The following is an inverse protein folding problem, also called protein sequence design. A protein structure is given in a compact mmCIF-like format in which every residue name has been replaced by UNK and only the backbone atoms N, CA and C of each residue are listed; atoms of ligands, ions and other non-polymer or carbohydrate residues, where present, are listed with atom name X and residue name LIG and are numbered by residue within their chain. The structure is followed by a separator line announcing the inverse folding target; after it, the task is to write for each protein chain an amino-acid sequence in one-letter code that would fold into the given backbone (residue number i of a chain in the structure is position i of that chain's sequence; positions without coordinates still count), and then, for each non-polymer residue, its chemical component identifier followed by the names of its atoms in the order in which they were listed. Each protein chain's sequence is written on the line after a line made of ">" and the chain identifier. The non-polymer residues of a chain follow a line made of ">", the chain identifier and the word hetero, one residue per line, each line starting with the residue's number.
data_IF_962812414128
#
_entry.id   IF_962812414128
#
_cell.length_a   1.000
_cell.length_b   1.000
_cell.length_c   1.000
_cell.angle_alpha   90.00
_cell.angle_beta   90.00
_cell.angle_gamma   90.00
#
_symmetry.space_group_name_H-M   'P 1'
#
loop_
_entity.id
_entity.type
_entity.pdbx_description
1 polymer ?
#
# COMPACT_ATOMS: atom_id res chain seq x y z
N UNK A 1 -10.43 14.73 -19.42
CA UNK A 1 -11.44 15.36 -17.88
C UNK A 1 -10.28 14.80 -16.70
N UNK A 2 -10.17 13.69 -17.00
CA UNK A 2 -9.33 13.08 -15.37
C UNK A 2 -8.04 13.23 -15.48
N UNK A 3 -7.24 13.15 -16.41
CA UNK A 3 -5.82 13.59 -16.54
C UNK A 3 -6.14 14.92 -16.87
N UNK A 4 -6.85 16.10 -17.24
CA UNK A 4 -6.38 17.45 -16.60
C UNK A 4 -6.75 17.58 -15.04
N UNK A 5 -7.72 17.36 -14.48
CA UNK A 5 -7.96 17.42 -13.55
C UNK A 5 -6.94 16.75 -11.99
N UNK A 6 -6.60 15.46 -12.43
CA UNK A 6 -5.72 15.22 -11.93
C UNK A 6 -4.03 16.24 -12.22
N UNK A 7 -3.38 16.25 -13.35
CA UNK A 7 -2.88 17.54 -13.59
C UNK A 7 -2.86 19.12 -12.51
N UNK A 8 -4.17 19.23 -12.58
CA UNK A 8 -3.93 20.45 -11.67
C UNK A 8 -4.39 20.25 -10.75
N UNK A 9 -4.55 18.75 -10.18
CA UNK A 9 -4.67 18.36 -8.55
C UNK A 9 -3.05 18.72 -8.39
N UNK A 10 -2.10 17.81 -8.65
CA UNK A 10 -0.42 17.78 -8.77
C UNK A 10 -0.36 19.38 -8.60
N UNK A 11 -0.60 20.23 -9.45
CA UNK A 11 0.08 21.61 -9.63
C UNK A 11 -0.48 22.39 -8.37
N UNK A 12 -1.44 22.23 -7.61
CA UNK A 12 -1.63 22.90 -6.23
C UNK A 12 -0.23 22.77 -5.49
N UNK A 13 0.37 21.75 -5.92
CA UNK A 13 1.67 21.56 -4.82
C UNK A 13 2.97 21.50 -5.41
N UNK A 14 3.15 22.74 -6.44
CA UNK A 14 4.31 22.62 -7.43
C UNK A 14 5.03 23.10 -7.14
N UNK A 15 5.53 23.48 -5.81
CA UNK A 15 6.34 23.69 -4.84
C UNK A 15 7.65 21.92 -4.62
N UNK A 16 6.76 21.01 -4.30
CA UNK A 16 6.97 19.68 -4.16
C UNK A 16 7.28 18.48 -5.65
N UNK A 17 7.56 17.44 -5.24
CA UNK A 17 7.52 16.72 -5.78
C UNK A 17 6.12 15.50 -5.64
N UNK A 18 5.03 15.87 -5.86
CA UNK A 18 4.30 15.69 -6.20
C UNK A 18 3.30 15.09 -7.34
N UNK A 19 2.76 13.22 -7.32
CA UNK A 19 2.61 12.14 -8.25
C UNK A 19 1.10 12.14 -7.53
N UNK A 20 0.52 11.78 -9.10
CA UNK A 20 -0.82 11.49 -8.88
C UNK A 20 -1.27 9.74 -10.35
N UNK A 21 -1.60 8.84 -9.79
CA UNK A 21 -1.62 7.76 -10.31
C UNK A 21 -3.60 7.69 -10.74
N UNK A 22 -4.26 7.48 -11.62
CA UNK A 22 -5.76 7.39 -11.32
C UNK A 22 -5.60 5.65 -12.26
N UNK A 23 -6.16 5.06 -11.34
CA UNK A 23 -6.36 3.40 -12.37
C UNK A 23 -8.20 3.22 -12.31
N UNK A 24 -8.99 2.99 -12.73
CA UNK A 24 -10.33 2.18 -12.86
C UNK A 24 -10.07 0.60 -12.55
N UNK A 25 -10.61 1.21 -11.36
CA UNK A 25 -10.81 -0.47 -10.66
C UNK A 25 -11.70 -1.78 -11.07
N UNK A 26 -12.57 -1.64 -11.85
CA UNK A 26 -13.29 -2.45 -12.65
C UNK A 26 -12.91 -3.02 -13.44
N UNK A 27 -11.39 -2.19 -14.67
CA UNK A 27 -11.48 -2.19 -15.41
C UNK A 27 -9.69 -2.53 -15.83
N UNK A 28 -9.12 -1.87 -14.78
CA UNK A 28 -7.65 -1.72 -15.14
C UNK A 28 -7.29 0.01 -15.78
N UNK A 29 -7.87 0.18 -16.44
CA UNK A 29 -7.52 1.59 -17.23
C UNK A 29 -6.76 2.16 -16.75
N UNK A 30 -6.16 2.95 -17.24
CA UNK A 30 -5.00 3.91 -16.55
C UNK A 30 -5.65 5.23 -16.90
N UNK A 31 -6.36 5.64 -16.20
CA UNK A 31 -7.10 7.05 -16.56
C UNK A 31 -6.43 8.77 -16.62
N UNK A 32 -5.21 8.87 -15.95
CA UNK A 32 -4.19 9.63 -15.39
C UNK A 32 -2.96 9.21 -15.22
N UNK A 33 -2.28 9.74 -15.18
CA UNK A 33 -0.42 9.94 -14.59
C UNK A 33 0.10 11.36 -14.90
N UNK A 34 0.05 11.90 -13.58
CA UNK A 34 0.54 13.42 -13.36
C UNK A 34 1.37 13.21 -12.47
N UNK A 35 2.48 14.16 -12.64
CA UNK A 35 3.36 14.85 -11.79
C UNK A 35 3.52 16.52 -11.90
N UNK A 36 4.68 16.84 -10.84
CA UNK A 36 4.63 18.45 -10.62
C UNK A 36 6.12 18.26 -11.99
N UNK A 37 6.48 19.74 -12.35
CA UNK A 37 7.34 19.87 -12.55
C UNK A 37 8.93 19.53 -12.24
N UNK A 38 9.05 19.76 -10.91
CA UNK A 38 9.16 19.33 -10.39
C UNK A 38 10.03 17.99 -10.11
N UNK A 39 8.69 16.93 -9.84
CA UNK A 39 9.25 15.07 -10.45
C UNK A 39 9.40 14.89 -11.75
N UNK A 40 9.24 15.63 -12.88
CA UNK A 40 9.64 15.63 -14.22
C UNK A 40 11.16 16.00 -14.23
N UNK A 41 12.15 16.44 -14.04
CA UNK A 41 13.07 16.39 -13.40
C UNK A 41 13.78 15.74 -13.31
N UNK A 42 13.24 14.60 -12.57
CA UNK A 42 13.75 13.15 -11.79
C UNK A 42 12.92 12.06 -12.85
N UNK A 43 12.56 12.43 -13.81
CA UNK A 43 11.98 11.44 -14.35
C UNK A 43 10.21 11.02 -14.53
N UNK A 44 10.21 9.82 -15.22
CA UNK A 44 8.52 9.43 -14.51
C UNK A 44 8.93 8.97 -13.41
N UNK A 45 8.65 9.73 -12.33
CA UNK A 45 8.33 9.21 -10.97
C UNK A 45 6.72 8.58 -10.61
N UNK A 46 5.89 9.42 -10.92
CA UNK A 46 4.70 8.53 -11.09
C UNK A 46 4.20 7.29 -11.18
N UNK A 47 5.41 6.73 -12.48
CA UNK A 47 5.13 5.20 -12.65
C UNK A 47 6.27 4.22 -12.50
N UNK A 48 7.61 4.67 -11.94
CA UNK A 48 8.75 4.07 -11.66
C UNK A 48 9.57 4.86 -10.89
N UNK A 49 9.55 5.52 -10.31
CA UNK A 49 10.15 5.96 -8.60
C UNK A 49 9.56 5.98 -7.46
N UNK A 50 10.58 4.72 -6.90
CA UNK A 50 10.55 3.88 -5.25
C UNK A 50 10.36 4.54 -4.84
N UNK A 51 9.86 4.80 -4.07
CA UNK A 51 9.77 5.03 -2.30
C UNK A 51 9.02 4.45 -1.41
N UNK A 52 9.79 4.66 -0.18
CA UNK A 52 8.83 4.17 1.25
C UNK A 52 7.05 4.08 1.03
N UNK A 53 6.25 3.23 0.95
CA UNK A 53 5.18 3.10 0.71
C UNK A 53 4.46 4.31 2.30
N UNK A 54 5.19 3.56 3.20
CA UNK A 54 4.71 4.30 4.57
C UNK A 54 3.26 3.59 4.84
N UNK A 55 2.34 4.77 5.94
CA UNK A 55 1.43 4.08 6.67
C UNK A 55 0.62 3.68 5.48
N UNK A 56 0.23 3.68 4.29
CA UNK A 56 -0.43 3.34 3.14
C UNK A 56 -0.42 1.66 2.95
N UNK A 57 0.69 1.49 3.36
CA UNK A 57 1.40 -0.19 3.27
C UNK A 57 0.56 -0.82 4.50
N UNK A 58 -0.04 -0.32 5.55
CA UNK A 58 -0.94 -1.04 6.22
C UNK A 58 -2.44 -1.61 5.84
N UNK A 59 -2.37 -1.50 4.56
CA UNK A 59 -3.52 -2.04 4.23
C UNK A 59 -3.02 -3.26 4.05
N UNK A 60 -1.86 -3.58 3.06
CA UNK A 60 -0.79 -5.17 3.06
C UNK A 60 -1.04 -5.76 4.35
N UNK A 61 -0.80 -5.13 5.61
CA UNK A 61 -0.05 -5.87 6.61
C UNK A 61 -1.24 -6.32 7.41
N UNK A 62 -2.71 -5.25 7.58
CA UNK A 62 -3.81 -5.89 7.95
C UNK A 62 -4.08 -6.76 7.22
N UNK A 63 -4.16 -6.88 6.07
CA UNK A 63 -5.07 -8.19 4.89
C UNK A 63 -3.72 -9.74 5.33
N UNK A 64 -2.60 -9.40 5.92
CA UNK A 64 -1.79 -10.91 5.57
C UNK A 64 -2.17 -10.98 7.17
N UNK A 65 -2.28 -10.21 8.17
CA UNK A 65 -2.71 -10.03 9.47
C UNK A 65 -4.08 -11.20 9.81
N UNK A 66 -5.09 -10.45 9.05
CA UNK A 66 -5.88 -11.33 8.61
C UNK A 66 -6.22 -12.82 8.23
N UNK A 67 -5.64 -12.95 7.12
CA UNK A 67 -5.45 -14.14 6.47
C UNK A 67 -4.47 -15.30 7.26
N UNK A 68 -3.71 -14.66 8.09
CA UNK A 68 -3.00 -15.45 9.19
C UNK A 68 -3.86 -15.95 10.23
N UNK A 69 -4.88 -15.36 10.37
CA UNK A 69 -5.48 -15.53 11.78
C UNK A 69 -4.67 -15.07 13.00
N UNK A 70 -3.83 -13.80 12.46
CA UNK A 70 -3.43 -13.17 14.12
C UNK A 70 -4.64 -12.01 14.44
N UNK A 71 -5.00 -11.79 13.62
CA UNK A 71 -5.60 -10.31 13.96
C UNK A 71 -7.27 -10.31 13.10
N UNK A 72 -7.84 -10.22 14.18
CA UNK A 72 -9.56 -9.27 13.07
C UNK A 72 -9.93 -7.60 13.24
N UNK A 73 -10.78 -7.50 12.33
CA UNK A 73 -11.22 -5.77 12.83
C UNK A 73 -11.00 -5.44 14.32
N UNK A 74 -12.29 -6.47 14.79
CA UNK A 74 -12.23 -6.35 16.48
C UNK A 74 -11.78 -6.46 17.15
N UNK A 75 -10.34 -7.23 16.88
CA UNK A 75 -9.46 -7.70 18.24
C UNK A 75 -8.86 -6.71 18.59
N UNK A 76 -9.12 -6.45 19.36
CA UNK A 76 -7.95 -6.17 20.79
C UNK A 76 -6.55 -6.08 20.46
N UNK A 77 -6.05 -4.89 20.56
CA UNK A 77 -4.89 -4.60 20.06
C UNK A 77 -3.84 -3.55 20.60
N UNK A 78 -3.22 -3.84 21.49
CA UNK A 78 -2.35 -2.46 21.84
C UNK A 78 -1.26 -1.70 20.98
N UNK A 79 -1.41 0.38 21.19
CA UNK A 79 -1.17 0.93 20.51
C UNK A 79 -0.40 1.79 21.13
N UNK A 80 0.28 1.52 21.98
CA UNK A 80 1.33 2.37 22.99
C UNK A 80 1.97 3.15 21.96
N UNK A 81 3.02 4.31 22.87
CA UNK A 81 3.49 5.50 21.91
C UNK A 81 4.83 4.94 21.22
N UNK A 82 5.10 3.79 22.05
CA UNK A 82 6.47 3.38 21.30
C UNK A 82 6.40 1.79 21.98
N UNK A 83 7.25 1.38 20.92
CA UNK A 83 7.41 -0.39 21.44
C UNK A 83 9.08 -0.93 20.92
N UNK A 84 9.41 -1.65 21.93
CA UNK A 84 10.71 -2.32 21.48
C UNK A 84 10.29 -3.55 20.94
N UNK A 85 10.77 -4.40 19.42
CA UNK A 85 10.71 -5.47 19.30
C UNK A 85 12.02 -6.12 18.62
N UNK A 86 12.76 -6.85 19.37
CA UNK A 86 14.31 -6.91 19.56
C UNK A 86 14.72 -6.12 19.49
N UNK A 87 15.83 -5.32 18.76
CA UNK A 87 16.70 -4.34 18.65
C UNK A 87 15.80 -3.15 18.38
N UNK A 88 14.97 -2.92 17.36
CA UNK A 88 14.53 -2.07 16.91
C UNK A 88 13.37 -1.19 17.93
N UNK A 89 13.56 -0.22 18.16
CA UNK A 89 12.49 0.64 18.45
C UNK A 89 11.80 1.50 17.45
N UNK A 90 10.50 1.44 17.84
CA UNK A 90 9.48 1.83 16.87
C UNK A 90 7.87 2.99 17.36
N UNK A 91 7.98 4.25 17.04
CA UNK A 91 7.21 4.99 17.13
C UNK A 91 6.39 5.38 16.50
N UNK A 92 5.07 5.86 17.32
CA UNK A 92 4.07 6.16 16.84
C UNK A 92 4.11 7.54 16.19
N UNK A 93 3.61 8.41 15.41
CA UNK A 93 4.00 9.88 14.85
C UNK A 93 3.55 10.64 16.41
N UNK A 94 4.54 11.42 16.59
CA UNK A 94 4.46 12.16 17.98
C UNK A 94 4.30 11.30 19.37
N UNK A 95 4.65 9.95 19.23
CA UNK A 95 4.24 9.26 20.31
C UNK A 95 2.92 8.84 21.04
N UNK A 96 1.87 9.76 20.17
CA UNK A 96 0.83 9.40 20.46
C UNK A 96 0.09 7.96 21.52
N UNK A 97 -0.63 7.53 21.98
CA UNK A 97 -0.67 6.53 22.77
C UNK A 97 -2.38 6.07 22.75
N UNK A 98 -2.75 4.71 22.61
CA UNK A 98 -3.97 4.63 22.59
C UNK A 98 -4.75 3.57 23.74
N UNK A 99 -3.58 3.25 24.03
CA UNK A 99 -3.59 1.56 24.79
C UNK A 99 -4.21 0.84 23.89
N UNK A 100 -5.15 -0.43 24.67
CA UNK A 100 -6.02 -1.05 23.84
C UNK A 100 -7.00 -0.98 23.14
N UNK A 101 -7.02 -0.74 22.16
CA UNK A 101 -8.27 -0.60 20.77
C UNK A 101 -8.36 -1.69 20.33
N UNK A 102 -8.98 -1.27 19.33
CA UNK A 102 -9.52 -2.34 18.48
C UNK A 102 -8.65 -2.25 17.13
N UNK A 103 -8.51 -3.27 16.31
CA UNK A 103 -7.43 -3.36 15.01
C UNK A 103 -8.02 -2.24 14.22
N UNK A 104 -9.33 -1.75 14.00
CA UNK A 104 -10.23 -0.41 12.78
C UNK A 104 -9.70 0.56 13.74
N UNK A 105 -9.64 0.85 14.84
CA UNK A 105 -8.73 2.07 15.27
C UNK A 105 -7.70 2.51 15.39
N UNK A 106 -6.75 1.29 15.43
CA UNK A 106 -5.52 1.51 15.38
C UNK A 106 -5.18 1.55 13.71
N UNK A 107 -5.75 1.01 12.93
CA UNK A 107 -5.83 1.16 11.69
C UNK A 107 -6.08 2.74 11.44
N UNK A 108 -7.03 2.79 11.66
CA UNK A 108 -8.00 4.41 11.41
C UNK A 108 -6.80 5.62 12.09
N UNK A 109 -6.31 5.28 13.23
CA UNK A 109 -5.55 6.51 13.84
C UNK A 109 -3.86 6.22 13.14
N UNK A 110 -3.81 5.45 12.16
CA UNK A 110 -2.17 5.13 11.85
C UNK A 110 -1.04 4.43 12.42
N UNK A 111 -1.60 3.62 13.80
CA UNK A 111 -0.80 3.43 14.55
C UNK A 111 0.29 2.51 14.51
N UNK A 112 1.61 2.78 14.77
CA UNK A 112 2.85 2.05 13.31
C UNK A 112 3.10 1.08 14.57
N UNK A 113 3.16 1.03 15.67
CA UNK A 113 3.46 0.25 16.91
C UNK A 113 2.87 -1.01 16.89
N UNK A 114 1.37 -1.08 16.68
CA UNK A 114 0.51 -1.90 16.65
C UNK A 114 0.46 -3.04 15.45
N UNK A 115 1.03 -2.43 14.16
CA UNK A 115 1.14 -2.73 12.95
C UNK A 115 2.58 -3.19 12.77
N UNK A 116 3.94 -2.80 13.43
CA UNK A 116 4.97 -3.49 14.18
C UNK A 116 4.88 -4.54 14.45
N UNK A 117 4.13 -4.96 15.45
CA UNK A 117 3.49 -6.08 16.42
C UNK A 117 3.24 -7.09 15.47
N UNK A 118 2.07 -6.62 15.22
CA UNK A 118 1.07 -7.80 14.01
C UNK A 118 2.42 -8.11 12.67
N UNK A 119 2.99 -7.39 12.40
CA UNK A 119 3.83 -7.78 11.22
C UNK A 119 5.51 -8.40 11.97
N UNK A 120 5.86 -8.40 13.23
CA UNK A 120 6.89 -9.30 13.66
C UNK A 120 6.50 -10.38 13.94
N UNK A 121 5.02 -11.03 14.02
CA UNK A 121 4.54 -12.57 14.26
C UNK A 121 4.89 -13.32 12.82
N UNK A 122 5.06 -12.47 11.61
CA UNK A 122 4.82 -13.25 10.47
C UNK A 122 5.82 -13.89 10.35
N UNK A 123 6.19 -14.76 9.30
CA UNK A 123 7.22 -15.51 8.91
C UNK A 123 7.38 -14.71 7.60
N UNK A 124 9.10 -15.32 7.35
CA UNK A 124 9.77 -14.68 6.23
C UNK A 124 8.94 -15.05 4.60
N UNK A 125 8.61 -13.73 3.89
CA UNK A 125 8.30 -14.31 2.86
C UNK A 125 6.47 -13.80 2.78
N UNK A 126 5.75 -14.04 4.12
CA UNK A 126 4.15 -13.67 4.64
C UNK A 126 3.69 -12.49 3.89
N UNK A 127 4.56 -11.42 4.50
CA UNK A 127 4.06 -9.80 3.96
C UNK A 127 4.96 -9.47 2.08
N UNK A 128 5.28 -10.23 1.76
CA UNK A 128 5.83 -10.26 0.71
C UNK A 128 4.50 -10.69 -0.56
N UNK A 129 4.30 -12.07 0.01
CA UNK A 129 3.34 -13.00 -0.68
C UNK A 129 1.81 -11.97 -0.89
N UNK A 130 1.53 -11.46 0.18
CA UNK A 130 0.51 -10.55 0.33
C UNK A 130 0.37 -9.14 -0.40
N UNK A 131 2.08 -8.83 -0.61
CA UNK A 131 1.92 -7.51 -1.18
C UNK A 131 2.26 -8.20 -2.59
N UNK A 132 2.54 -9.36 -3.32
CA UNK A 132 2.22 -9.82 -4.72
C UNK A 132 0.57 -9.74 -4.98
N UNK A 133 -0.17 -10.27 -4.10
CA UNK A 133 -1.73 -9.91 -4.03
C UNK A 133 -2.42 -8.80 -4.28
N UNK A 134 -1.47 -7.93 -3.91
CA UNK A 134 -1.92 -6.38 -4.08
C UNK A 134 -1.90 -5.88 -5.27
N UNK A 135 -0.85 -6.62 -5.81
CA UNK A 135 -0.06 -5.94 -7.25
C UNK A 135 1.58 -5.62 -7.30
N UNK A 136 1.99 -5.13 -6.02
CA UNK A 136 3.48 -4.70 -5.61
C UNK A 136 4.45 -6.20 -6.27
N UNK A 137 5.40 -5.68 -6.72
CA UNK A 137 6.40 -6.83 -7.38
C UNK A 137 5.80 -8.13 -8.60
N UNK A 138 4.66 -6.98 -8.96
CA UNK A 138 4.41 -7.71 -10.57
C UNK A 138 4.92 -6.81 -11.48
N UNK A 139 5.28 -7.14 -12.42
CA UNK A 139 5.66 -6.68 -13.68
C UNK A 139 4.95 -7.19 -14.88
N UNK A 140 4.37 -5.39 -15.21
CA UNK A 140 3.71 -5.52 -16.90
C UNK A 140 4.40 -4.99 -17.90
N UNK A 141 4.70 -5.79 -19.06
CA UNK A 141 4.31 -4.70 -20.75
C UNK A 141 2.98 -3.94 -20.63
N UNK A 142 3.19 -2.74 -20.40
CA UNK A 142 1.80 -1.83 -21.03
C UNK A 142 2.56 -1.47 -22.41
N UNK A 143 1.54 -1.02 -23.42
CA UNK A 143 1.60 -0.50 -24.62
C UNK A 143 1.81 1.06 -24.62
N UNK A 144 3.37 1.70 -24.42
CA UNK A 144 3.13 3.08 -24.11
C UNK A 144 3.86 3.73 -22.86
N UNK A 145 3.68 2.94 -21.67
CA UNK A 145 4.07 2.67 -20.46
C UNK A 145 5.26 1.95 -20.14
N UNK A 146 6.19 2.25 -19.65
CA UNK A 146 7.23 1.61 -18.59
C UNK A 146 7.08 1.94 -17.34
N UNK A 147 7.04 0.62 -16.67
CA UNK A 147 6.85 1.00 -14.76
C UNK A 147 6.94 -0.14 -14.13
N UNK A 148 6.82 0.57 -12.74
CA UNK A 148 7.31 -0.35 -11.86
C UNK A 148 6.58 0.00 -10.44
N UNK A 149 6.28 -1.29 -10.14
CA UNK A 149 5.17 -1.97 -9.36
C UNK A 149 5.52 -1.12 -7.32
N UNK A 150 7.08 -1.84 -7.35
CA UNK A 150 7.51 -1.82 -6.43
C UNK A 150 8.48 -3.41 -6.11
N UNK A 151 8.65 -3.38 -4.58
CA UNK A 151 9.48 -5.03 -4.31
C UNK A 151 8.88 -4.55 -2.81
N UNK A 152 9.10 -5.58 -2.54
CA UNK A 152 8.43 -6.30 -1.14
C UNK A 152 9.53 -7.18 -0.68
N UNK A 153 10.80 -7.16 0.06
CA UNK A 153 11.57 -8.55 0.39
C UNK A 153 11.47 -9.21 1.32
N UNK A 154 11.99 -10.67 0.72
CA UNK A 154 12.01 -11.59 2.02
C UNK A 154 11.44 -11.28 3.68
N UNK A 155 12.20 -10.26 3.65
CA UNK A 155 12.23 -10.11 4.95
C UNK A 155 12.81 -11.18 6.41
N UNK A 156 13.79 -12.00 5.83
CA UNK A 156 14.42 -12.97 6.66
C UNK A 156 14.54 -12.74 8.18
N UNK A 157 15.15 -11.82 8.37
CA UNK A 157 15.09 -10.79 9.82
C UNK A 157 13.92 -10.15 10.32
N UNK A 158 13.66 -10.39 11.96
CA UNK A 158 12.95 -9.79 12.29
C UNK A 158 12.91 -8.72 11.91
N UNK A 159 13.65 -7.62 12.58
CA UNK A 159 13.61 -6.17 11.41
C UNK A 159 13.47 -6.02 10.78
N UNK A 160 13.77 -6.58 9.48
CA UNK A 160 12.57 -6.01 8.39
C UNK A 160 11.45 -6.70 8.27
N UNK A 161 11.01 -7.44 9.16
CA UNK A 161 9.40 -7.67 8.86
C UNK A 161 8.85 -6.72 9.79
N UNK A 162 9.72 -6.38 10.54
CA UNK A 162 8.77 -5.03 11.75
C UNK A 162 8.66 -3.93 10.93
N UNK A 163 10.05 -3.31 10.18
CA UNK A 163 9.76 -1.87 9.57
C UNK A 163 8.99 -1.96 8.38
N UNK A 164 8.75 -3.18 7.78
CA UNK A 164 7.67 -3.85 6.49
C UNK A 164 6.33 -3.70 6.78
N UNK A 165 6.06 -3.50 8.15
CA UNK A 165 4.81 -3.73 8.51
C UNK A 165 3.79 -2.39 9.02
N UNK A 166 4.84 -1.51 8.66
CA UNK A 166 4.58 0.21 8.91
C UNK A 166 5.05 0.59 7.00
N UNK A 167 5.29 -0.10 6.25
CA UNK A 167 5.82 0.58 5.11
C UNK A 167 7.03 1.22 4.92
N UNK A 168 7.89 0.79 5.88
CA UNK A 168 9.15 1.50 6.04
C UNK A 168 10.26 0.57 5.75
N UNK A 169 11.66 0.37 6.07
CA UNK A 169 12.79 -0.22 5.72
C UNK A 169 13.04 -0.15 4.25
N UNK A 170 13.03 -1.55 3.82
CA UNK A 170 13.21 -2.26 2.44
C UNK A 170 12.27 -1.93 1.56
N UNK A 171 10.86 -1.97 2.04
CA UNK A 171 9.79 -1.85 1.70
C UNK A 171 9.73 -0.59 0.37
N UNK A 172 9.51 -0.57 -0.73
CA UNK A 172 9.75 0.29 -1.91
C UNK A 172 8.20 -0.14 -2.63
N UNK A 173 7.22 1.45 -3.00
CA UNK A 173 6.32 0.91 -4.02
C UNK A 173 6.38 2.19 -4.78
N UNK A 174 6.24 2.28 -5.78
CA UNK A 174 5.36 3.38 -6.53
C UNK A 174 3.90 3.73 -6.40
N UNK A 175 3.87 5.27 -7.06
CA UNK A 175 2.59 5.82 -6.97
C UNK A 175 1.90 5.04 -7.89
N UNK A 176 2.13 4.77 -9.07
CA UNK A 176 1.50 3.44 -9.67
C UNK A 176 1.31 1.57 -9.60
N UNK A 177 1.92 0.98 -8.27
CA UNK A 177 1.79 0.28 -7.60
C UNK A 177 1.20 0.64 -6.29
N UNK A 178 1.55 1.43 -5.81
CA UNK A 178 0.40 2.13 -4.69
C UNK A 178 -1.13 2.03 -4.69
N UNK A 179 -1.38 2.97 -6.66
CA UNK A 179 -2.39 2.87 -7.08
C UNK A 179 -2.93 1.78 -7.30
N UNK A 180 -2.28 0.73 -7.54
CA UNK A 180 -3.22 -0.56 -8.18
C UNK A 180 -3.19 -1.15 -6.44
N UNK A 181 -2.95 -1.30 -5.51
CA UNK A 181 -2.95 -1.60 -4.06
C UNK A 181 -4.43 -0.71 -4.08
N UNK A 182 -4.83 -0.04 -3.89
CA UNK A 182 -5.95 0.68 -4.12
C UNK A 182 -6.96 0.24 -5.15
N UNK A 183 -6.72 -0.07 -6.04
CA UNK A 183 -7.83 -0.39 -7.05
C UNK A 183 -8.15 -2.01 -6.61
N UNK A 184 -7.21 -3.12 -6.07
CA UNK A 184 -7.38 -4.21 -5.73
C UNK A 184 -7.93 -4.26 -4.14
N UNK A 185 -8.12 -3.45 -3.63
CA UNK A 185 -8.88 -3.01 -2.28
C UNK A 185 -10.40 -2.54 -2.99
N UNK A 186 -10.62 -1.79 -4.28
CA UNK A 186 -11.72 -1.59 -4.18
C UNK A 186 -12.47 -2.63 -5.17
N UNK A 187 -11.93 -3.24 -6.14
CA UNK A 187 -12.06 -4.22 -6.75
C UNK A 187 -12.32 -5.94 -6.32
N UNK A 188 -11.52 -5.81 -5.22
CA UNK A 188 -11.14 -7.45 -4.99
C UNK A 188 -10.21 -8.66 -5.19
N UNK A 189 -9.58 -8.28 -6.67
CA UNK A 189 -8.39 -8.44 -7.05
C UNK A 189 -7.70 -7.41 -8.03
N UNK A 190 -6.47 -7.91 -8.26
CA UNK A 190 -5.72 -6.81 -9.01
C UNK A 190 -6.29 -6.83 -10.58
N UNK A 191 -6.58 -5.64 -10.42
CA UNK A 191 -6.57 -5.68 -12.08
C UNK A 191 -5.65 -5.19 -13.06
N UNK A 192 -5.78 -5.86 -14.14
CA UNK A 192 -4.58 -5.56 -15.07
C UNK A 192 -4.39 -4.36 -15.43
N UNK A 193 -3.53 -3.48 -15.22
CA UNK A 193 -3.42 -2.33 -16.07
C UNK A 193 -3.03 -2.35 -17.05
N UNK A 194 -3.96 -1.41 -18.19
CA UNK A 194 -4.10 -1.31 -19.65
C UNK A 194 -3.91 0.36 -19.97
N UNK A 195 -3.31 0.61 -20.95
CA UNK A 195 -3.32 2.20 -21.45
C UNK A 195 -4.04 2.48 -22.48
N UNK A 196 -4.31 1.51 -23.39
CA UNK A 196 -4.85 1.60 -24.70
C UNK A 196 -5.77 0.69 -24.88
N UNK A 197 -7.40 0.13 -24.79
CA UNK A 197 -8.51 -0.53 -24.48
C UNK A 197 -7.75 -1.84 -25.95
N UNK A 198 -7.37 -1.49 -26.95
CA UNK A 198 -7.16 -2.62 -27.87
C UNK A 198 -5.78 -3.23 -27.73
N UNK A 199 -5.16 -2.46 -26.92
CA UNK A 199 -3.58 -3.22 -26.74
C UNK A 199 -3.57 -4.30 -25.60
N UNK A 200 -3.65 -5.36 -25.78
CA UNK A 200 -3.37 -6.53 -24.46
C UNK A 200 -2.00 -5.93 -23.53
N UNK A 201 -1.86 -5.60 -22.32
CA UNK A 201 -0.99 -5.56 -21.66
C UNK A 201 -0.63 -7.30 -21.06
N UNK A 202 0.87 -7.54 -20.99
CA UNK A 202 1.31 -8.77 -20.63
C UNK A 202 1.90 -8.61 -19.42
N UNK A 203 1.29 -9.45 -18.55
CA UNK A 203 1.75 -9.47 -16.93
C UNK A 203 2.63 -11.13 -17.10
N UNK A 204 4.08 -10.41 -16.55
CA UNK A 204 5.00 -11.32 -16.41
C UNK A 204 4.90 -12.42 -15.02
N UNK A 205 4.79 -11.85 -13.85
CA UNK A 205 4.38 -12.81 -12.78
C UNK A 205 3.42 -12.73 -12.30
N UNK A 206 2.31 -13.77 -12.56
CA UNK A 206 0.63 -13.95 -12.18
C UNK A 206 0.80 -15.28 -11.21
N UNK A 207 1.16 -15.42 -10.23
CA UNK A 207 1.39 -16.57 -9.33
C UNK A 207 0.90 -16.20 -8.74
N UNK A 208 0.41 -14.61 -7.94
CA UNK A 208 0.07 -14.35 -6.48
C UNK A 208 -1.63 -14.96 -6.25
N UNK A 209 -2.43 -15.86 -5.65
CA UNK A 209 -3.43 -16.09 -5.12
C UNK A 209 -3.75 -14.40 -5.26
N UNK A 210 -5.61 -14.57 -5.41
CA UNK A 210 -6.69 -13.17 -5.02
C UNK A 210 -6.80 -13.72 -3.51
N UNK A 211 -6.90 -12.08 -2.78
CA UNK A 211 -7.43 -12.29 -1.34
C UNK A 211 -8.71 -12.60 -1.24
N UNK A 212 -9.24 -13.55 -0.48
CA UNK A 212 -10.70 -13.99 -0.21
C UNK A 212 -11.47 -13.29 -0.29
N UNK A 213 -12.68 -12.82 -0.51
CA UNK A 213 -13.81 -11.62 -0.54
C UNK A 213 -13.92 -11.26 1.20
N UNK A 214 -14.61 -12.30 1.85
CA UNK A 214 -14.34 -11.44 3.51
C UNK A 214 -13.40 -10.95 3.76
N UNK A 215 -12.03 -10.57 3.81
CA UNK A 215 -10.92 -10.16 3.57
C UNK A 215 -10.57 -9.10 3.33
N UNK A 216 -11.21 -8.84 2.32
CA UNK A 216 -11.04 -7.44 1.52
C UNK A 216 -12.17 -6.84 1.91
N UNK A 217 -13.63 -7.22 2.47
CA UNK A 217 -14.74 -6.38 2.85
C UNK A 217 -14.40 -5.92 4.12
N UNK A 218 -13.29 -6.70 4.99
CA UNK A 218 -13.04 -5.99 5.94
C UNK A 218 -12.19 -4.96 6.34
N UNK A 219 -11.01 -5.13 5.12
CA UNK A 219 -10.38 -4.23 4.52
C UNK A 219 -10.88 -3.02 4.51
N UNK A 220 -11.79 -2.88 3.83
CA UNK A 220 -12.81 -1.51 3.02
C UNK A 220 -13.59 -1.19 4.16
N UNK A 221 -13.83 -2.11 5.11
CA UNK A 221 -14.46 -1.54 6.42
C UNK A 221 -13.27 -0.34 7.06
N UNK A 222 -12.14 -1.01 7.36
CA UNK A 222 -10.81 -0.72 7.77
C UNK A 222 -10.70 0.93 7.00
N UNK A 223 -10.41 0.79 6.12
CA UNK A 223 -9.91 2.08 4.86
C UNK A 223 -11.33 2.75 5.41
N UNK A 224 -12.59 2.67 4.66
CA UNK A 224 -13.69 3.62 5.81
C UNK A 224 -13.60 4.39 6.77
N UNK A 225 -13.05 3.33 8.04
CA UNK A 225 -12.92 4.52 9.09
C UNK A 225 -11.74 5.36 9.36
N UNK A 226 -10.52 5.20 8.14
CA UNK A 226 -9.97 6.13 8.27
C UNK A 226 -10.19 7.68 7.78
N UNK A 227 -10.89 7.33 6.77
CA UNK A 227 -11.81 8.48 6.75
C UNK A 227 -13.03 9.50 7.72
N UNK A 228 -14.10 8.11 7.94
CA UNK A 228 -14.59 8.44 9.14
C UNK A 228 -14.47 8.66 10.54
N UNK A 229 -13.74 8.69 10.84
CA UNK A 229 -13.51 8.40 12.32
C UNK A 229 -11.34 8.77 12.66
N UNK A 230 -10.80 8.37 11.28
CA UNK A 230 -9.12 8.48 11.40
C UNK A 230 -8.43 9.69 11.76
N UNK A 231 -7.64 9.73 10.67
CA UNK A 231 -6.48 10.54 10.05
C UNK A 231 -6.91 11.08 9.18
N UNK A 232 -7.73 10.78 7.73
CA UNK A 232 -7.72 11.37 6.59
C UNK A 232 -9.24 12.09 6.49
#
# INVERSE_FOLDING_TARGET
>A
KVQDAAQKAVDTRADTEAMMVVIRPSTGEVLAVAQTANADKKGDLALTGLFPPGSTFKMVTATVGMQHGLVTPDSTVPCPGTIKIGSRVVHNYNDFSLGNVSLTKAFAQSCNTTFADVSSKLKPGELKSTAQQFGIGQDYKIDGLDTLTGQVPQADELVDRVEGGFGQGKDLASPFGMALVAATAAAGKTPTPTLIESHKTTVKNTDAPTIDPPTIDKLRGMMRAVVTSGTA
#
